data_IF_105529321842
#
_entry.id   IF_105529321842
#
_cell.length_a   1.000
_cell.length_b   1.000
_cell.length_c   1.000
_cell.angle_alpha   90.00
_cell.angle_beta   90.00
_cell.angle_gamma   90.00
#
_symmetry.space_group_name_H-M   'P 1'
#
loop_
_entity.id
_entity.type
_entity.pdbx_description
1 polymer ?
#
# COMPACT_ATOMS: atom_id res chain seq x y z
N UNK A 1 -25.23 -53.90 7.79
CA UNK A 1 -24.19 -53.07 8.78
C UNK A 1 -23.19 -52.60 8.13
N UNK A 2 -23.63 -51.55 7.16
CA UNK A 2 -22.06 -51.03 6.41
C UNK A 2 -21.37 -49.66 8.01
N UNK A 3 -20.35 -50.28 8.31
CA UNK A 3 -20.08 -49.25 9.15
C UNK A 3 -19.52 -47.90 8.55
N UNK A 4 -20.14 -47.00 8.75
CA UNK A 4 -19.86 -45.19 8.27
C UNK A 4 -18.10 -45.34 8.58
N UNK A 5 -17.63 -45.20 7.27
CA UNK A 5 -16.04 -44.72 7.21
C UNK A 5 -16.76 -43.53 8.13
N UNK A 6 -15.76 -43.00 8.80
CA UNK A 6 -15.45 -41.89 9.60
C UNK A 6 -15.18 -40.53 8.44
N UNK A 7 -15.83 -39.93 7.91
CA UNK A 7 -15.26 -39.07 7.21
C UNK A 7 -13.88 -38.39 7.81
N UNK A 8 -12.69 -38.48 7.09
CA UNK A 8 -11.69 -37.46 7.92
C UNK A 8 -11.95 -35.98 7.49
N UNK A 9 -12.41 -35.58 8.56
CA UNK A 9 -12.82 -33.92 8.28
C UNK A 9 -11.54 -33.13 8.86
N UNK A 10 -11.29 -31.75 7.66
CA UNK A 10 -10.31 -30.84 8.25
C UNK A 10 -10.70 -30.09 9.20
N UNK A 11 -9.83 -30.19 10.34
CA UNK A 11 -10.07 -28.55 11.43
C UNK A 11 -10.21 -27.63 10.72
N UNK A 12 -11.49 -26.49 11.19
CA UNK A 12 -10.97 -25.78 10.97
C UNK A 12 -10.78 -24.54 11.76
N UNK A 13 -10.39 -22.73 11.14
CA UNK A 13 -9.65 -22.30 11.59
C UNK A 13 -8.56 -22.33 12.39
N UNK A 14 -7.65 -23.44 12.23
CA UNK A 14 -6.23 -23.83 13.03
C UNK A 14 -5.09 -23.34 12.25
N UNK A 15 -5.50 -23.00 10.59
CA UNK A 15 -3.67 -22.46 10.47
C UNK A 15 -3.54 -21.29 9.93
N UNK A 16 -2.82 -20.57 9.73
CA UNK A 16 -2.47 -18.70 9.36
C UNK A 16 -1.36 -19.50 8.74
N UNK A 17 -0.83 -18.80 7.33
CA UNK A 17 0.69 -18.78 6.81
C UNK A 17 0.66 -17.45 5.79
N UNK A 18 -0.22 -16.22 6.96
CA UNK A 18 -0.06 -14.78 6.52
C UNK A 18 1.16 -14.35 6.14
N UNK A 19 1.73 -14.50 7.69
CA UNK A 19 2.95 -13.94 7.45
C UNK A 19 4.06 -14.38 6.45
N UNK A 20 4.46 -15.26 5.85
CA UNK A 20 5.38 -15.86 5.30
C UNK A 20 4.82 -15.27 3.62
N UNK A 21 3.72 -15.17 3.16
CA UNK A 21 3.06 -14.58 1.89
C UNK A 21 3.45 -12.79 1.99
N UNK A 22 3.74 -12.38 3.37
CA UNK A 22 4.06 -10.94 3.40
C UNK A 22 5.19 -11.08 3.49
N UNK A 23 6.19 -11.57 3.88
CA UNK A 23 7.77 -11.71 3.66
C UNK A 23 7.97 -12.12 2.27
N UNK A 24 6.90 -12.72 1.30
CA UNK A 24 7.07 -13.09 -0.20
C UNK A 24 7.47 -12.03 -0.86
N UNK A 25 5.66 -10.88 -0.46
CA UNK A 25 5.51 -9.86 -1.41
C UNK A 25 6.63 -9.24 -1.49
N UNK A 26 6.64 -8.78 0.01
CA UNK A 26 7.96 -7.43 0.04
C UNK A 26 7.08 -6.11 0.07
N UNK A 27 6.32 -6.03 -0.06
CA UNK A 27 4.77 -5.02 -0.41
C UNK A 27 5.43 -3.67 1.64
N UNK A 28 4.74 -4.50 2.60
CA UNK A 28 4.39 -4.28 3.23
C UNK A 28 6.03 -4.26 4.42
N UNK A 29 6.37 -5.14 4.52
CA UNK A 29 7.57 -6.03 5.35
C UNK A 29 8.60 -6.32 4.23
N UNK A 30 9.97 -5.51 4.43
CA UNK A 30 11.10 -6.06 3.50
C UNK A 30 12.30 -6.50 4.80
N UNK A 31 12.54 -7.18 4.35
CA UNK A 31 14.33 -7.39 4.77
C UNK A 31 15.22 -6.50 4.11
N UNK A 32 15.81 -5.48 5.24
CA UNK A 32 17.21 -4.81 5.33
C UNK A 32 17.88 -5.84 5.23
N UNK A 33 19.00 -5.31 3.69
CA UNK A 33 19.82 -6.42 3.92
C UNK A 33 20.94 -5.98 4.55
N UNK A 34 21.36 -6.77 5.52
CA UNK A 34 22.86 -6.06 6.54
C UNK A 34 23.69 -6.06 5.54
N UNK A 35 24.10 -4.21 4.92
CA UNK A 35 25.09 -3.99 4.29
C UNK A 35 26.24 -4.42 4.46
N UNK A 36 26.87 -5.41 3.61
CA UNK A 36 28.13 -6.20 3.40
C UNK A 36 28.81 -4.58 3.66
N UNK A 37 29.95 -4.72 4.31
CA UNK A 37 30.58 -3.38 5.24
C UNK A 37 31.39 -2.45 4.02
N UNK A 38 31.43 -1.35 3.74
CA UNK A 38 31.92 -0.30 3.24
C UNK A 38 32.94 -0.64 2.48
N UNK A 39 32.25 -1.49 1.20
CA UNK A 39 33.13 -0.89 -0.07
C UNK A 39 33.36 -0.10 -0.32
N UNK A 40 34.24 0.92 -0.33
CA UNK A 40 34.68 2.61 -0.32
C UNK A 40 34.23 2.87 -1.69
N UNK A 41 33.48 3.55 -1.79
CA UNK A 41 32.92 4.16 -3.65
C UNK A 41 34.53 4.59 -4.29
N UNK A 42 35.07 3.44 -5.22
CA UNK A 42 35.97 3.90 -5.84
C UNK A 42 35.44 4.90 -7.12
N UNK A 43 36.00 6.08 -7.35
CA UNK A 43 35.57 6.93 -7.87
C UNK A 43 35.88 6.18 -9.30
N UNK A 44 34.91 6.19 -10.05
CA UNK A 44 34.74 5.91 -11.88
C UNK A 44 35.41 7.14 -12.47
N UNK A 45 37.06 7.14 -12.47
CA UNK A 45 37.46 8.18 -12.97
C UNK A 45 37.15 7.92 -14.65
N UNK A 46 36.77 8.65 -15.40
CA UNK A 46 36.26 8.46 -16.56
C UNK A 46 38.01 9.68 -17.58
N UNK A 47 39.18 8.77 -16.96
CA UNK A 47 40.28 9.25 -18.07
C UNK A 47 41.24 7.98 -18.24
N UNK A 48 41.73 8.25 -19.66
CA UNK A 48 42.45 7.06 -19.89
C UNK A 48 42.23 6.03 -20.89
N UNK A 49 41.99 5.94 -22.18
CA UNK A 49 42.13 5.65 -23.45
C UNK A 49 43.22 4.40 -23.49
N UNK A 50 43.12 3.28 -24.19
CA UNK A 50 44.38 2.16 -24.47
C UNK A 50 45.04 1.66 -23.94
N UNK A 51 44.54 0.60 -23.73
CA UNK A 51 45.03 -1.23 -24.00
C UNK A 51 44.60 -2.06 -24.39
N UNK A 52 44.88 -2.28 -25.66
CA UNK A 52 44.24 -3.38 -26.10
C UNK A 52 45.01 -4.44 -25.70
N UNK A 53 44.24 -5.81 -24.74
CA UNK A 53 45.09 -7.00 -24.64
C UNK A 53 44.13 -8.09 -25.20
N UNK A 54 44.63 -8.74 -26.20
CA UNK A 54 43.54 -9.91 -26.80
C UNK A 54 43.32 -11.05 -25.65
N UNK A 55 42.28 -11.57 -25.17
CA UNK A 55 41.88 -12.70 -24.45
C UNK A 55 41.19 -13.56 -25.71
N UNK A 56 42.39 -14.53 -25.92
CA UNK A 56 42.14 -15.89 -26.26
C UNK A 56 40.50 -16.81 -25.77
N UNK A 57 39.59 -17.16 -26.79
CA UNK A 57 38.56 -17.86 -26.81
C UNK A 57 39.62 -19.51 -26.30
N UNK A 58 38.67 -19.84 -25.27
CA UNK A 58 39.30 -21.33 -24.82
C UNK A 58 37.86 -21.82 -24.54
N UNK A 59 37.06 -22.65 -26.00
CA UNK A 59 35.66 -23.48 -25.64
C UNK A 59 36.63 -25.01 -24.75
N UNK A 60 35.95 -24.82 -23.73
CA UNK A 60 36.18 -26.30 -22.59
C UNK A 60 34.23 -27.35 -22.66
N UNK A 61 34.65 -27.75 -23.68
CA UNK A 61 33.24 -28.99 -23.63
C UNK A 61 33.64 -29.88 -22.52
N UNK A 62 33.08 -30.28 -21.32
CA UNK A 62 32.94 -31.20 -20.58
C UNK A 62 31.44 -32.07 -20.64
N UNK A 63 32.10 -33.05 -21.03
CA UNK A 63 30.60 -34.22 -21.12
C UNK A 63 30.69 -34.98 -19.71
N UNK A 64 29.47 -35.39 -19.72
CA UNK A 64 28.88 -36.61 -18.90
C UNK A 64 29.00 -36.91 -17.70
N UNK A 65 28.44 -37.09 -16.57
CA UNK A 65 28.07 -38.45 -15.52
C UNK A 65 26.81 -38.11 -15.24
N UNK A 66 26.31 -39.50 -15.39
CA UNK A 66 24.69 -40.70 -15.50
C UNK A 66 24.95 -40.70 -13.68
N UNK A 67 23.69 -40.96 -13.10
CA UNK A 67 22.89 -41.69 -12.19
C UNK A 67 23.07 -41.72 -10.84
N UNK A 68 22.10 -41.25 -10.54
CA UNK A 68 21.32 -41.76 -9.02
C UNK A 68 20.04 -41.44 -9.08
N UNK A 69 18.95 -42.59 -9.89
CA UNK A 69 17.56 -42.45 -9.61
C UNK A 69 17.31 -42.85 -8.30
N UNK A 70 16.61 -42.20 -7.49
CA UNK A 70 15.44 -42.42 -6.32
C UNK A 70 14.24 -42.19 -7.10
N UNK A 71 13.79 -43.59 -6.95
CA UNK A 71 12.07 -44.11 -7.99
C UNK A 71 11.17 -43.50 -6.55
N UNK A 72 10.55 -42.24 -7.31
CA UNK A 72 9.11 -41.81 -6.08
C UNK A 72 8.19 -42.42 -7.74
N UNK A 73 7.29 -43.28 -7.06
CA UNK A 73 6.30 -43.68 -8.09
C UNK A 73 5.91 -42.86 -9.13
N UNK A 74 5.34 -42.78 -9.86
CA UNK A 74 4.84 -42.13 -10.77
C UNK A 74 3.53 -42.17 -10.38
N UNK A 75 3.63 -40.98 -9.61
CA UNK A 75 1.36 -40.61 -9.88
C UNK A 75 1.00 -39.75 -11.76
N UNK A 76 -0.04 -40.03 -11.69
CA UNK A 76 -0.33 -39.87 -13.06
C UNK A 76 -0.52 -38.51 -13.07
N UNK A 77 0.36 -37.81 -14.30
CA UNK A 77 0.60 -36.19 -13.84
C UNK A 77 -0.67 -35.93 -14.55
N UNK A 78 -1.43 -35.81 -14.17
CA UNK A 78 -3.29 -35.25 -14.05
C UNK A 78 -2.63 -33.49 -14.12
N UNK A 79 -2.11 -32.97 -15.15
CA UNK A 79 -1.43 -31.63 -15.30
C UNK A 79 -2.68 -30.87 -15.11
N UNK A 80 -2.65 -30.32 -14.37
CA UNK A 80 -3.55 -28.71 -13.90
C UNK A 80 -2.82 -27.53 -15.22
N UNK A 81 -3.94 -26.81 -15.70
CA UNK A 81 -3.93 -26.20 -16.82
C UNK A 81 -2.76 -25.13 -15.98
N UNK A 82 -1.75 -24.39 -16.97
CA UNK A 82 -0.98 -23.93 -16.66
C UNK A 82 -0.92 -22.42 -16.03
N UNK A 83 -2.52 -21.97 -16.31
CA UNK A 83 -3.15 -20.60 -16.05
C UNK A 83 -3.97 -20.65 -14.61
N UNK A 84 -3.77 -21.65 -13.71
CA UNK A 84 -5.18 -21.72 -13.06
C UNK A 84 -4.08 -21.95 -11.67
N UNK A 85 -3.66 -20.96 -10.63
CA UNK A 85 -3.44 -20.67 -9.54
C UNK A 85 -4.15 -21.21 -7.85
N UNK A 86 -5.21 -21.43 -8.63
CA UNK A 86 -5.86 -21.45 -7.08
C UNK A 86 -7.08 -22.58 -7.73
N UNK A 87 -7.66 -23.25 -6.59
CA UNK A 87 -9.16 -24.19 -6.93
C UNK A 87 -10.44 -23.14 -6.92
N UNK A 88 -10.51 -22.05 -6.66
CA UNK A 88 -11.80 -21.62 -6.33
C UNK A 88 -12.97 -21.76 -7.41
N UNK A 89 -12.69 -22.15 -8.51
CA UNK A 89 -13.78 -22.53 -9.70
C UNK A 89 -13.71 -23.99 -9.48
N UNK A 90 -15.09 -24.43 -9.18
CA UNK A 90 -15.53 -25.72 -8.77
C UNK A 90 -15.60 -26.98 -10.35
N UNK A 91 -15.18 -26.23 -11.03
CA UNK A 91 -15.06 -27.29 -12.34
C UNK A 91 -13.39 -27.80 -12.42
N UNK A 92 -12.73 -27.76 -11.43
CA UNK A 92 -11.50 -28.52 -11.29
C UNK A 92 -10.82 -28.95 -10.21
N UNK A 93 -12.11 -29.58 -9.49
CA UNK A 93 -11.88 -30.66 -8.38
C UNK A 93 -12.30 -32.21 -8.73
N UNK A 94 -13.62 -32.23 -10.08
CA UNK A 94 -14.24 -33.08 -10.67
C UNK A 94 -13.84 -34.65 -10.83
N UNK A 95 -12.78 -34.72 -10.38
CA UNK A 95 -11.54 -36.11 -10.83
C UNK A 95 -12.49 -37.37 -9.33
N UNK A 96 -12.22 -38.49 -10.19
CA UNK A 96 -12.34 -39.51 -8.91
C UNK A 96 -11.79 -39.82 -7.63
N UNK A 97 -10.63 -38.83 -7.70
CA UNK A 97 -9.94 -39.03 -6.19
C UNK A 97 -10.70 -37.95 -5.26
N UNK A 98 -10.37 -38.65 -3.66
CA UNK A 98 -10.89 -37.82 -2.83
C UNK A 98 -10.72 -36.24 -2.95
N UNK A 99 -11.80 -35.24 -3.05
CA UNK A 99 -11.55 -33.97 -3.49
C UNK A 99 -11.28 -33.16 -2.56
N UNK A 100 -10.17 -33.61 -1.24
CA UNK A 100 -9.95 -33.03 0.10
C UNK A 100 -8.15 -33.29 -0.18
N UNK A 101 -8.03 -34.20 -1.18
CA UNK A 101 -6.66 -34.17 -1.20
C UNK A 101 -6.24 -33.46 -2.72
N UNK A 102 -7.08 -33.50 -3.68
CA UNK A 102 -7.15 -32.97 -5.13
C UNK A 102 -6.61 -31.25 -4.86
N UNK A 103 -6.86 -30.68 -3.98
CA UNK A 103 -6.68 -29.22 -3.00
C UNK A 103 -4.91 -29.13 -3.36
N UNK A 104 -4.38 -30.21 -2.92
CA UNK A 104 -2.90 -30.66 -2.25
C UNK A 104 -1.92 -29.93 -4.26
N UNK A 105 -2.75 -30.45 -5.25
CA UNK A 105 -2.27 -30.11 -6.63
C UNK A 105 -1.81 -28.77 -6.40
N UNK A 106 -2.58 -27.77 -6.34
CA UNK A 106 -2.09 -26.26 -6.14
C UNK A 106 -1.09 -25.85 -5.52
N UNK A 107 0.24 -25.52 -5.67
CA UNK A 107 1.35 -25.24 -5.01
C UNK A 107 1.19 -23.75 -4.24
N UNK A 108 0.27 -22.90 -3.82
CA UNK A 108 0.21 -21.92 -3.06
C UNK A 108 -0.76 -22.82 -2.34
N UNK A 109 -1.72 -23.38 -2.06
CA UNK A 109 -2.59 -24.32 -1.18
C UNK A 109 -1.63 -25.54 -0.49
N UNK A 110 -0.29 -25.97 -1.34
CA UNK A 110 0.27 -26.82 -0.46
C UNK A 110 1.11 -25.73 0.68
N UNK A 111 1.63 -24.58 -0.03
CA UNK A 111 2.74 -23.96 0.52
C UNK A 111 2.16 -23.46 2.00
N UNK A 112 0.87 -23.17 1.95
CA UNK A 112 -0.10 -23.17 3.40
C UNK A 112 -0.17 -23.74 4.29
N UNK A 113 -0.38 -24.91 3.55
CA UNK A 113 -0.68 -26.22 4.82
C UNK A 113 1.03 -26.62 5.58
N UNK A 114 1.98 -26.56 4.70
CA UNK A 114 3.76 -26.70 4.74
C UNK A 114 4.27 -25.79 5.39
N UNK A 115 4.25 -24.43 5.15
CA UNK A 115 4.48 -23.24 5.91
C UNK A 115 4.00 -22.92 7.39
N UNK A 116 2.36 -22.88 7.20
CA UNK A 116 1.55 -22.36 7.86
C UNK A 116 1.78 -23.06 9.62
N UNK A 117 1.42 -21.94 10.48
CA UNK A 117 1.14 -22.29 12.11
C UNK A 117 -0.13 -21.93 12.40
N UNK A 118 -0.04 -22.05 13.79
CA UNK A 118 -1.01 -22.71 14.32
C UNK A 118 -1.38 -21.14 14.65
N UNK A 119 -3.26 -21.06 13.95
CA UNK A 119 -3.58 -19.67 14.13
C UNK A 119 -4.19 -19.52 15.58
N UNK A 120 -3.76 -18.22 16.20
CA UNK A 120 -4.44 -17.75 17.53
C UNK A 120 -5.49 -16.94 16.92
N UNK A 121 -6.72 -17.42 18.37
CA UNK A 121 -7.77 -16.25 17.79
C UNK A 121 -7.37 -15.29 19.12
N UNK A 122 -8.09 -14.08 17.97
CA UNK A 122 -7.51 -12.64 19.02
C UNK A 122 -8.90 -12.58 19.73
N UNK A 123 -8.42 -12.39 21.07
CA UNK A 123 -9.47 -11.79 21.93
C UNK A 123 -9.15 -10.67 22.12
N UNK A 124 -10.16 -9.85 21.73
CA UNK A 124 -9.82 -8.16 21.54
C UNK A 124 -11.14 -7.95 22.21
N UNK A 125 -11.18 -7.00 23.47
CA UNK A 125 -12.18 -6.83 24.53
C UNK A 125 -12.36 -5.63 24.11
N UNK A 126 -13.51 -5.31 23.26
CA UNK A 126 -13.99 -3.74 23.23
C UNK A 126 -15.20 -3.54 24.71
N UNK A 127 -15.07 -2.11 25.15
CA UNK A 127 -15.88 -1.46 26.01
C UNK A 127 -17.16 -1.22 24.99
N UNK A 128 -18.49 -2.22 25.07
CA UNK A 128 -19.41 -2.02 24.45
C UNK A 128 -19.94 -0.77 24.60
N UNK A 129 -19.66 0.28 25.29
CA UNK A 129 -20.21 1.76 25.77
C UNK A 129 -19.68 2.53 24.63
N UNK A 130 -18.44 2.53 24.46
CA UNK A 130 -17.18 2.97 23.82
C UNK A 130 -17.75 3.04 22.42
N UNK A 131 -17.86 1.23 21.91
CA UNK A 131 -18.46 1.35 20.02
C UNK A 131 -19.87 1.92 20.22
N UNK A 132 -20.55 2.11 21.14
CA UNK A 132 -21.72 3.02 20.76
C UNK A 132 -21.52 4.60 21.14
N UNK A 133 -21.02 4.76 21.90
CA UNK A 133 -20.83 6.28 21.55
C UNK A 133 -19.86 6.70 20.40
N UNK A 134 -19.09 5.97 20.06
CA UNK A 134 -18.51 6.03 18.73
C UNK A 134 -19.07 5.81 17.84
N UNK A 135 -20.43 4.91 17.87
CA UNK A 135 -21.43 5.15 16.52
C UNK A 135 -21.94 5.88 15.97
N UNK A 136 -22.32 6.98 17.24
CA UNK A 136 -23.49 8.54 17.02
C UNK A 136 -22.73 9.39 16.59
N UNK A 137 -21.06 9.35 16.90
CA UNK A 137 -20.08 10.49 16.76
C UNK A 137 -20.32 10.58 15.14
N UNK A 138 -20.02 11.71 14.85
CA UNK A 138 -19.50 12.04 13.33
C UNK A 138 -18.35 11.27 12.88
N UNK A 139 -17.84 10.80 11.75
CA UNK A 139 -16.69 9.93 11.41
C UNK A 139 -15.69 11.00 11.17
N UNK A 140 -14.16 11.18 11.76
CA UNK A 140 -13.29 12.35 11.06
C UNK A 140 -12.32 11.10 10.62
N UNK A 141 -11.98 10.72 9.87
CA UNK A 141 -11.32 9.76 9.14
C UNK A 141 -10.11 10.14 9.05
N UNK A 142 -8.87 9.76 8.94
CA UNK A 142 -7.87 10.60 8.49
C UNK A 142 -6.41 9.40 7.91
N UNK A 143 -5.74 9.80 7.69
CA UNK A 143 -4.64 8.69 6.37
C UNK A 143 -3.27 8.34 7.71
N UNK A 144 -3.00 7.74 8.40
CA UNK A 144 -2.26 7.32 9.34
C UNK A 144 -1.02 6.45 8.02
N UNK A 145 0.29 6.95 8.08
CA UNK A 145 1.65 6.68 7.66
C UNK A 145 2.22 5.87 8.50
N UNK A 146 2.28 4.28 8.53
CA UNK A 146 3.87 3.75 9.35
C UNK A 146 4.66 3.27 8.50
N UNK A 147 6.22 4.17 8.65
CA UNK A 147 7.54 3.87 8.26
C UNK A 147 7.87 3.65 8.89
N UNK A 148 8.83 2.57 9.34
CA UNK A 148 9.39 2.39 10.36
C UNK A 148 10.47 1.02 9.77
N UNK A 149 11.85 1.44 10.22
CA UNK A 149 13.21 1.13 9.94
C UNK A 149 14.03 0.33 11.26
N UNK A 150 13.94 -1.04 11.54
CA UNK A 150 14.35 -1.63 12.07
C UNK A 150 16.04 -2.30 11.88
N UNK A 151 16.84 -1.76 12.59
CA UNK A 151 18.11 -1.99 12.30
C UNK A 151 18.54 -3.60 12.68
N UNK A 152 18.26 -3.29 14.32
CA UNK A 152 18.81 -4.68 15.20
C UNK A 152 18.21 -5.80 14.14
N UNK A 153 16.47 -5.80 13.67
CA UNK A 153 15.64 -7.07 13.80
C UNK A 153 16.38 -6.93 12.11
N UNK A 154 16.43 -6.30 11.26
CA UNK A 154 16.72 -5.97 9.83
C UNK A 154 15.25 -5.90 9.04
N UNK A 155 14.30 -5.09 9.55
CA UNK A 155 12.99 -5.44 9.31
C UNK A 155 12.39 -3.98 8.72
N UNK A 156 12.55 -3.22 7.45
CA UNK A 156 11.32 -2.56 7.19
C UNK A 156 9.93 -2.39 7.16
N UNK A 157 9.26 -1.88 8.00
CA UNK A 157 8.03 -1.75 7.68
C UNK A 157 7.58 -0.36 7.06
N UNK A 158 6.78 -0.36 6.11
CA UNK A 158 6.16 0.51 4.91
C UNK A 158 4.64 -0.09 4.96
N UNK A 159 3.74 0.92 6.02
CA UNK A 159 1.88 0.41 5.65
C UNK A 159 1.51 1.97 5.66
N UNK A 160 0.14 2.06 5.46
CA UNK A 160 -0.77 3.14 5.34
C UNK A 160 -2.23 2.81 5.44
N UNK A 161 -2.95 3.69 6.59
CA UNK A 161 -4.06 3.76 6.98
C UNK A 161 -4.92 4.20 7.54
N UNK A 162 -6.04 4.09 7.34
CA UNK A 162 -6.91 5.11 7.80
C UNK A 162 -7.59 5.21 9.76
N UNK A 163 -7.55 6.22 9.92
CA UNK A 163 -8.25 5.90 11.24
C UNK A 163 -9.17 6.77 11.75
N UNK A 164 -10.55 6.54 12.31
CA UNK A 164 -11.44 7.78 12.96
C UNK A 164 -11.07 8.28 14.13
N UNK A 165 -10.66 9.28 14.18
CA UNK A 165 -10.38 10.07 15.40
C UNK A 165 -11.34 10.06 16.58
N UNK A 166 -12.88 9.88 16.15
CA UNK A 166 -13.83 9.45 17.10
C UNK A 166 -14.25 8.52 17.72
N UNK A 167 -13.26 7.43 16.80
CA UNK A 167 -13.55 6.09 17.67
C UNK A 167 -12.72 5.59 18.75
N UNK A 168 -12.99 5.75 19.80
CA UNK A 168 -12.21 5.37 20.99
C UNK A 168 -11.94 3.99 21.11
N UNK A 169 -13.14 2.97 20.24
CA UNK A 169 -13.36 1.67 21.02
C UNK A 169 -11.93 0.94 20.84
N UNK A 170 -10.87 1.05 19.94
CA UNK A 170 -9.55 0.39 19.62
C UNK A 170 -8.63 1.15 20.05
N UNK A 171 -7.76 0.83 20.94
CA UNK A 171 -6.47 2.24 21.13
C UNK A 171 -5.16 1.59 20.33
N UNK A 172 -4.61 2.51 20.02
CA UNK A 172 -3.68 2.31 19.14
C UNK A 172 -2.21 0.85 19.52
N UNK A 173 -2.45 0.73 20.65
CA UNK A 173 -1.30 -0.35 21.79
C UNK A 173 -2.10 -2.25 21.25
N UNK A 174 -3.85 -1.74 21.14
CA UNK A 174 -5.00 -3.10 20.41
C UNK A 174 -4.21 -2.57 19.21
N UNK A 175 -4.33 -2.11 18.49
CA UNK A 175 -4.05 -2.09 16.66
C UNK A 175 -2.55 -2.88 17.11
N UNK A 176 -1.85 -1.98 17.77
CA UNK A 176 -0.46 -2.52 17.04
C UNK A 176 -0.24 -3.89 17.56
N UNK A 177 -0.50 -4.13 18.68
CA UNK A 177 -0.88 -6.23 19.22
C UNK A 177 -1.10 -6.62 17.66
N UNK A 178 -2.15 -6.54 17.29
CA UNK A 178 -2.80 -7.59 16.02
C UNK A 178 -1.97 -7.77 14.75
N UNK A 179 -1.63 -6.04 14.66
CA UNK A 179 -0.72 -5.46 13.30
C UNK A 179 0.63 -6.77 13.48
N UNK A 180 1.17 -6.45 14.84
CA UNK A 180 2.49 -7.23 14.76
C UNK A 180 2.13 -8.67 14.73
N UNK A 181 1.56 -8.93 15.84
CA UNK A 181 1.04 -10.80 15.51
C UNK A 181 0.97 -10.94 13.87
N UNK A 182 0.07 -10.23 13.27
CA UNK A 182 -0.64 -10.86 12.33
C UNK A 182 0.99 -10.94 11.01
N UNK A 183 1.84 -10.00 11.17
CA UNK A 183 3.28 -9.69 10.67
C UNK A 183 4.44 -11.00 11.02
N UNK A 184 3.80 -11.79 12.01
CA UNK A 184 4.64 -12.52 12.57
C UNK A 184 5.84 -12.62 13.85
N UNK A 185 5.67 -10.97 13.77
CA UNK A 185 6.76 -10.31 14.85
C UNK A 185 6.18 -10.11 16.18
N UNK A 186 6.60 -11.45 16.29
CA UNK A 186 6.40 -12.45 18.14
C UNK A 186 7.23 -11.84 18.76
N UNK A 187 6.94 -11.13 20.15
CA UNK A 187 7.96 -10.65 21.54
C UNK A 187 8.89 -9.48 21.20
N UNK A 188 8.72 -8.92 19.75
CA UNK A 188 9.28 -7.53 19.97
C UNK A 188 8.25 -6.28 20.71
N UNK A 189 8.37 -6.16 21.32
CA UNK A 189 7.67 -5.15 22.54
C UNK A 189 7.96 -3.92 22.15
N UNK A 190 9.05 -3.48 21.40
CA UNK A 190 9.92 -2.24 21.13
C UNK A 190 9.03 -1.86 19.58
N UNK A 191 8.90 -2.55 18.79
CA UNK A 191 8.37 -2.11 17.79
C UNK A 191 6.89 -1.75 17.62
N UNK A 192 6.49 -3.08 18.10
CA UNK A 192 4.44 -2.50 18.67
C UNK A 192 4.57 -0.96 19.69
N UNK A 193 5.61 -0.68 20.64
CA UNK A 193 5.32 0.67 21.43
C UNK A 193 5.74 1.63 20.09
N UNK A 194 6.82 1.24 19.28
CA UNK A 194 7.26 2.48 18.13
C UNK A 194 5.81 2.74 17.09
N UNK A 195 5.00 1.81 16.51
CA UNK A 195 3.81 1.57 15.96
C UNK A 195 2.80 2.35 16.69
N UNK A 196 2.46 1.65 18.16
CA UNK A 196 1.13 2.56 18.90
C UNK A 196 1.78 4.07 18.66
N UNK A 197 3.16 4.70 19.41
CA UNK A 197 3.69 6.03 19.38
C UNK A 197 3.51 6.65 18.12
N UNK A 198 3.83 6.48 16.87
CA UNK A 198 3.56 6.55 15.62
C UNK A 198 2.12 7.26 15.29
N UNK A 199 1.10 6.33 15.82
CA UNK A 199 -0.11 6.40 15.45
C UNK A 199 -0.34 7.52 16.05
N UNK A 200 -0.34 7.32 17.50
CA UNK A 200 -0.60 8.24 18.50
C UNK A 200 -0.11 9.50 17.93
N UNK A 201 0.93 9.81 17.58
CA UNK A 201 1.33 11.61 17.45
C UNK A 201 1.19 12.16 16.23
N UNK A 202 0.44 11.05 15.22
CA UNK A 202 -0.41 11.24 14.05
C UNK A 202 -1.58 11.96 14.51
N UNK A 203 -2.16 11.02 15.06
CA UNK A 203 -4.06 11.38 15.92
C UNK A 203 -3.88 12.86 16.46
N UNK A 204 -2.68 12.94 17.37
CA UNK A 204 -2.76 14.22 18.40
C UNK A 204 -2.30 15.43 17.57
N UNK A 205 -1.52 15.12 16.39
CA UNK A 205 -1.38 16.29 15.46
C UNK A 205 -2.43 16.75 14.54
N UNK A 206 -3.49 15.74 14.50
CA UNK A 206 -4.84 16.09 13.65
C UNK A 206 -5.65 16.47 14.63
N UNK A 207 -5.75 15.74 15.67
CA UNK A 207 -6.85 16.25 16.87
C UNK A 207 -6.89 17.74 17.27
N UNK A 208 -5.67 18.62 17.09
CA UNK A 208 -5.04 19.88 16.84
C UNK A 208 -5.43 20.46 16.17
N UNK A 209 -5.62 20.08 14.69
CA UNK A 209 -6.18 20.69 13.82
C UNK A 209 -7.66 20.30 13.63
N UNK A 210 -8.25 19.20 14.09
CA UNK A 210 -9.40 19.14 13.80
C UNK A 210 -10.73 20.55 14.09
N UNK A 211 -10.09 21.43 15.43
CA UNK A 211 -10.82 22.57 15.54
C UNK A 211 -10.82 23.38 14.89
N UNK A 212 -9.69 23.42 14.31
CA UNK A 212 -9.41 24.92 12.81
C UNK A 212 -10.09 24.12 11.78
N UNK A 213 -9.85 22.86 11.57
CA UNK A 213 -10.57 22.22 10.51
C UNK A 213 -12.31 22.11 10.11
N UNK A 214 -12.81 22.35 11.55
CA UNK A 214 -14.05 22.09 11.53
C UNK A 214 -14.99 23.79 11.15
N UNK A 215 -14.14 24.78 11.67
CA UNK A 215 -14.27 26.52 11.88
C UNK A 215 -13.75 26.51 9.77
N UNK A 216 -12.61 26.18 9.42
CA UNK A 216 -12.20 26.24 8.00
C UNK A 216 -13.19 25.44 7.22
N UNK A 217 -13.77 24.35 7.55
CA UNK A 217 -14.74 23.50 6.54
C UNK A 217 -16.24 25.17 6.15
N UNK A 218 -16.60 25.09 7.53
CA UNK A 218 -17.77 26.49 7.35
C UNK A 218 -17.50 27.51 6.71
N UNK A 219 -16.24 28.08 6.56
CA UNK A 219 -15.95 28.84 5.94
C UNK A 219 -15.21 28.78 4.63
N UNK A 220 -14.82 27.74 4.43
CA UNK A 220 -15.05 26.71 2.91
C UNK A 220 -16.29 26.88 2.14
N UNK A 221 -17.09 26.29 2.98
CA UNK A 221 -18.81 26.33 2.48
C UNK A 221 -19.89 27.47 2.46
N UNK A 222 -18.77 28.37 2.82
CA UNK A 222 -19.47 29.84 2.67
C UNK A 222 -18.93 30.32 1.12
N UNK A 223 -18.01 29.45 0.18
CA UNK A 223 -17.80 29.88 -1.23
C UNK A 223 -18.43 28.77 -2.08
N UNK A 224 -19.68 28.82 -2.61
CA UNK A 224 -20.20 27.68 -3.49
C UNK A 224 -19.35 27.33 -4.71
N UNK A 225 -19.45 26.10 -4.90
CA UNK A 225 -18.25 25.68 -5.80
C UNK A 225 -16.45 25.76 -5.73
N UNK A 226 -16.16 25.70 -4.46
CA UNK A 226 -15.07 25.11 -4.02
C UNK A 226 -14.54 24.36 -4.67
N UNK A 227 -13.55 24.00 -5.76
CA UNK A 227 -13.20 23.36 -6.72
C UNK A 227 -11.87 23.35 -6.68
N UNK A 228 -10.77 22.13 -6.54
CA UNK A 228 -9.51 22.27 -5.95
C UNK A 228 -8.83 21.14 -7.45
N UNK A 229 -7.63 21.27 -8.08
CA UNK A 229 -7.26 20.28 -8.59
C UNK A 229 -6.52 19.54 -8.13
N UNK A 230 -6.52 18.19 -8.22
CA UNK A 230 -5.85 17.00 -7.32
C UNK A 230 -5.15 16.10 -8.62
N UNK A 231 -3.68 16.27 -7.75
CA UNK A 231 -2.72 15.55 -8.27
C UNK A 231 -2.65 13.85 -7.94
N UNK A 232 -2.88 12.94 -7.55
CA UNK A 232 -2.89 11.78 -6.95
C UNK A 232 -2.00 10.52 -7.93
N UNK A 233 -1.03 10.26 -7.29
CA UNK A 233 -0.54 9.34 -7.47
C UNK A 233 -0.18 7.78 -6.74
N UNK A 234 0.05 6.99 -6.93
CA UNK A 234 -0.01 5.64 -5.99
C UNK A 234 0.79 4.69 -6.44
N UNK A 235 1.88 4.07 -5.77
CA UNK A 235 2.46 2.53 -6.41
C UNK A 235 2.03 1.43 -5.22
N UNK A 236 2.01 0.51 -6.23
CA UNK A 236 1.90 -0.52 -5.65
C UNK A 236 2.76 -2.01 -6.44
N UNK A 237 3.29 -2.30 -5.97
CA UNK A 237 4.31 -3.29 -6.83
C UNK A 237 5.01 -2.99 -8.04
N UNK A 238 4.86 -3.40 -9.06
CA UNK A 238 5.74 -3.04 -10.69
C UNK A 238 4.57 -1.74 -11.01
N UNK A 239 3.69 -1.47 -10.71
CA UNK A 239 2.27 -0.79 -10.79
C UNK A 239 2.29 0.58 -10.35
N UNK A 240 2.51 1.56 -11.18
CA UNK A 240 2.22 3.06 -10.46
C UNK A 240 1.15 4.02 -10.91
N UNK A 241 -0.54 4.49 -10.32
CA UNK A 241 -1.24 4.94 -11.09
C UNK A 241 -1.00 6.27 -10.54
N UNK A 242 -1.29 7.44 -11.49
CA UNK A 242 -1.23 8.69 -11.60
C UNK A 242 -2.54 9.20 -12.39
N UNK A 243 -3.08 10.15 -11.64
CA UNK A 243 -4.62 10.54 -12.31
C UNK A 243 -4.95 12.07 -11.64
N UNK A 244 -5.10 13.27 -12.88
CA UNK A 244 -5.44 14.68 -12.25
C UNK A 244 -6.95 14.44 -12.90
N UNK A 245 -7.75 15.42 -11.51
CA UNK A 245 -8.81 15.53 -11.87
C UNK A 245 -9.09 16.65 -10.79
N UNK A 246 -10.48 17.04 -10.93
CA UNK A 246 -10.87 18.70 -10.07
C UNK A 246 -11.94 17.82 -8.91
N UNK A 247 -11.73 18.16 -8.04
CA UNK A 247 -12.79 17.79 -6.50
C UNK A 247 -13.38 18.95 -6.40
N UNK A 248 -14.54 18.72 -5.44
CA UNK A 248 -15.54 19.40 -4.86
C UNK A 248 -15.04 19.32 -3.48
N UNK A 249 -14.99 20.10 -2.99
CA UNK A 249 -14.16 20.25 -0.85
C UNK A 249 -15.67 20.58 0.02
N UNK A 250 -16.59 20.83 -0.62
CA UNK A 250 -17.97 21.45 -0.18
C UNK A 250 -19.10 20.01 -0.46
N UNK A 251 -18.71 19.26 -1.59
CA UNK A 251 -19.85 17.98 -1.69
C UNK A 251 -19.35 16.90 -0.68
N UNK A 252 -20.85 16.36 -0.13
CA UNK A 252 -20.65 15.16 0.70
C UNK A 252 -20.65 13.93 0.10
N UNK A 253 -21.16 13.99 -1.12
CA UNK A 253 -22.01 13.02 -1.84
C UNK A 253 -21.05 11.93 -2.74
N UNK A 254 -19.88 12.23 -3.12
CA UNK A 254 -18.65 11.21 -3.54
C UNK A 254 -17.72 11.07 -2.58
N UNK A 255 -17.67 10.32 -1.81
CA UNK A 255 -16.19 9.82 -0.58
C UNK A 255 -14.68 9.51 -1.32
N UNK A 256 -14.09 9.48 -0.78
CA UNK A 256 -12.22 9.04 -1.58
C UNK A 256 -12.61 7.26 -1.61
N UNK A 257 -13.29 6.57 -0.69
CA UNK A 257 -13.48 5.38 -1.20
C UNK A 257 -14.34 5.13 -2.21
N UNK A 258 -15.46 5.66 -2.45
CA UNK A 258 -16.42 5.32 -3.33
C UNK A 258 -15.81 5.49 -4.84
N UNK A 259 -15.19 6.96 -4.89
CA UNK A 259 -13.64 7.21 -5.95
C UNK A 259 -13.16 6.30 -6.45
N UNK A 260 -12.57 5.66 -5.42
CA UNK A 260 -11.38 4.61 -5.63
C UNK A 260 -12.05 3.42 -6.27
N UNK A 261 -13.03 3.09 -5.80
CA UNK A 261 -13.98 2.10 -6.16
C UNK A 261 -14.43 2.03 -7.65
N UNK A 262 -14.92 3.38 -8.23
CA UNK A 262 -15.13 3.80 -9.62
C UNK A 262 -14.05 3.30 -10.21
N UNK A 263 -12.97 4.26 -10.12
CA UNK A 263 -11.38 4.37 -10.87
C UNK A 263 -10.69 2.43 -10.59
N UNK A 264 -11.04 1.46 -9.76
CA UNK A 264 -10.47 0.26 -9.82
C UNK A 264 -11.57 -0.40 -11.05
N UNK A 265 -12.64 -0.13 -10.84
CA UNK A 265 -13.68 -1.03 -11.55
C UNK A 265 -13.39 -0.61 -12.81
N UNK A 266 -13.37 0.67 -13.14
CA UNK A 266 -13.01 1.37 -14.68
C UNK A 266 -11.83 0.89 -15.35
N UNK A 267 -11.04 0.52 -14.24
CA UNK A 267 -9.51 0.46 -15.03
C UNK A 267 -8.89 -1.38 -15.07
N UNK A 268 -10.12 -1.62 -14.52
CA UNK A 268 -9.71 -3.33 -14.24
C UNK A 268 -9.08 -3.79 -13.14
N UNK A 269 -8.61 -3.07 -12.49
CA UNK A 269 -6.91 -2.80 -11.03
C UNK A 269 -7.02 -3.51 -10.06
N UNK A 270 -6.32 -4.06 -9.07
CA UNK A 270 -6.37 -5.13 -8.25
C UNK A 270 -7.02 -4.10 -7.15
N UNK A 271 -7.83 -5.01 -6.34
CA UNK A 271 -8.31 -4.39 -5.01
C UNK A 271 -7.55 -3.58 -4.50
N UNK A 272 -6.04 -3.93 -4.21
CA UNK A 272 -5.05 -3.29 -3.34
C UNK A 272 -5.10 -2.26 -3.39
N UNK A 273 -5.47 -1.68 -5.10
CA UNK A 273 -5.03 -0.26 -5.33
C UNK A 273 -6.56 0.75 -4.78
N UNK A 274 -7.83 -0.04 -4.04
CA UNK A 274 -8.90 0.83 -3.30
C UNK A 274 -8.16 1.71 -2.05
N UNK A 275 -7.48 0.92 -0.74
CA UNK A 275 -7.09 1.90 0.37
C UNK A 275 -6.07 2.49 -0.05
N UNK A 276 -4.93 2.40 -1.25
CA UNK A 276 -4.24 3.05 -1.99
C UNK A 276 -4.78 4.46 -2.21
N UNK A 277 -5.54 4.18 -3.05
CA UNK A 277 -6.25 5.52 -3.64
C UNK A 277 -7.15 6.22 -2.87
N UNK A 278 -7.60 5.88 -2.28
CA UNK A 278 -8.26 6.30 -1.08
C UNK A 278 -7.31 6.93 -0.50
N UNK A 279 -6.74 6.30 0.37
CA UNK A 279 -5.53 7.22 1.43
C UNK A 279 -4.86 8.45 0.78
N UNK A 280 -4.27 8.26 -0.53
CA UNK A 280 -3.37 9.08 -0.78
C UNK A 280 -4.65 10.65 -1.45
N UNK A 281 -5.69 10.43 -1.52
CA UNK A 281 -6.68 11.12 -1.62
C UNK A 281 -6.62 11.94 -0.30
N UNK A 282 -7.28 11.15 0.91
CA UNK A 282 -7.60 11.85 2.13
C UNK A 282 -6.11 12.57 2.76
N UNK A 283 -5.02 12.17 2.35
CA UNK A 283 -4.13 12.87 2.37
C UNK A 283 -4.00 14.52 1.48
N UNK A 284 -4.10 14.20 0.52
CA UNK A 284 -4.37 15.65 -0.67
C UNK A 284 -5.28 16.53 0.49
N UNK A 285 -6.38 15.83 0.09
CA UNK A 285 -7.58 17.23 0.82
C UNK A 285 -7.36 17.20 2.17
N UNK A 286 -6.80 16.74 3.37
CA UNK A 286 -6.41 17.51 4.31
C UNK A 286 -5.09 18.40 4.10
N UNK A 287 -4.22 17.83 3.75
CA UNK A 287 -3.14 18.94 3.05
C UNK A 287 -3.81 20.34 2.90
N UNK A 288 -4.39 20.11 1.47
CA UNK A 288 -5.19 21.56 1.58
C UNK A 288 -5.57 22.33 2.61
N UNK A 289 -6.49 21.10 3.43
CA UNK A 289 -7.45 22.24 4.32
C UNK A 289 -6.20 22.49 5.64
N UNK A 290 -5.26 22.13 5.98
CA UNK A 290 -4.27 22.37 6.20
C UNK A 290 -3.63 24.05 5.73
N UNK A 291 -3.54 23.93 4.69
CA UNK A 291 -2.80 25.35 3.68
C UNK A 291 -3.78 26.31 4.04
N UNK A 292 -5.46 25.64 3.92
CA UNK A 292 -6.29 26.67 4.01
C UNK A 292 -6.34 27.32 5.53
N UNK A 293 -6.47 27.04 6.30
CA UNK A 293 -6.33 27.65 7.65
C UNK A 293 -4.70 28.36 7.84
N UNK A 294 -3.75 27.80 7.32
CA UNK A 294 -2.86 28.76 7.53
C UNK A 294 -2.74 29.73 6.78
N UNK A 295 -3.54 30.44 6.02
CA UNK A 295 -4.28 31.18 4.74
C UNK A 295 -2.83 31.38 3.91
N UNK A 296 -2.19 30.00 3.49
CA UNK A 296 -1.35 30.43 2.55
C UNK A 296 -1.42 29.19 1.22
N UNK A 297 -3.00 28.86 1.64
CA UNK A 297 -3.41 28.18 0.28
C UNK A 297 -3.40 29.56 -1.10
N UNK A 298 -2.54 28.96 -2.26
CA UNK A 298 -2.42 28.82 -3.37
C UNK A 298 -3.59 29.25 -4.01
N UNK A 299 -4.36 30.44 -4.03
CA UNK A 299 -5.38 30.49 -5.26
C UNK A 299 -5.07 30.40 -6.19
N UNK A 300 -4.27 29.73 -6.88
CA UNK A 300 -3.84 29.68 -8.64
C UNK A 300 -4.73 27.89 -8.25
N UNK A 301 -4.89 27.47 -7.03
CA UNK A 301 -5.43 26.49 -7.42
C UNK A 301 -6.93 26.40 -7.19
N UNK A 302 -7.77 27.31 -7.14
CA UNK A 302 -8.95 28.35 -7.21
C UNK A 302 -8.94 28.78 -8.46
N UNK A 303 -9.49 28.15 -9.61
CA UNK A 303 -10.41 28.90 -10.71
C UNK A 303 -11.33 29.76 -10.44
N UNK A 304 -11.32 30.90 -10.00
CA UNK A 304 -12.18 32.04 -9.71
C UNK A 304 -12.82 31.92 -11.15
N UNK A 305 -14.01 31.34 -10.93
CA UNK A 305 -15.13 31.39 -12.10
C UNK A 305 -15.58 32.88 -12.62
N UNK A 306 -14.39 33.57 -13.23
CA UNK A 306 -14.97 34.74 -13.82
C UNK A 306 -15.85 34.14 -15.67
N UNK A 307 -15.35 32.52 -16.07
CA UNK A 307 -16.30 32.22 -16.62
C UNK A 307 -16.85 30.89 -15.79
N UNK A 308 -18.23 30.88 -16.01
CA UNK A 308 -18.95 29.61 -15.70
C UNK A 308 -18.66 28.66 -16.52
N UNK A 309 -16.95 27.90 -16.70
CA UNK A 309 -16.84 26.83 -17.57
C UNK A 309 -17.39 26.07 -16.51
N UNK A 310 -17.94 25.34 -16.01
CA UNK A 310 -18.54 23.71 -16.17
C UNK A 310 -17.07 23.38 -17.19
N UNK A 311 -16.40 23.07 -16.76
CA UNK A 311 -15.13 22.34 -18.17
C UNK A 311 -15.68 22.15 -19.51
N UNK A 312 -15.91 23.26 -20.15
CA UNK A 312 -17.05 22.82 -21.30
C UNK A 312 -15.98 21.63 -21.78
N UNK A 313 -17.14 20.79 -22.37
CA UNK A 313 -15.92 19.41 -23.65
C UNK A 313 -15.82 20.25 -24.38
N UNK A 314 -15.36 21.18 -24.38
CA UNK A 314 -14.36 22.45 -25.52
C UNK A 314 -12.79 21.01 -25.61
N UNK A 315 -12.89 19.70 -26.08
CA UNK A 315 -12.87 19.60 -27.10
C UNK A 315 -11.88 20.34 -27.66
N UNK A 316 -10.65 20.68 -26.97
CA UNK A 316 -9.00 21.41 -27.28
C UNK A 316 -8.48 19.79 -27.65
N UNK A 317 -8.81 19.38 -28.50
CA UNK A 317 -8.65 18.06 -28.91
C UNK A 317 -6.86 17.71 -28.94
N UNK A 318 -6.73 17.29 -27.88
CA UNK A 318 -5.40 16.05 -27.96
C UNK A 318 -4.20 15.80 -27.18
N UNK A 319 -4.27 17.08 -26.17
CA UNK A 319 -2.68 17.02 -24.99
C UNK A 319 -3.84 17.47 -23.68
N UNK A 320 -4.18 18.37 -23.67
CA UNK A 320 -5.17 18.81 -22.35
C UNK A 320 -5.63 17.20 -21.93
N UNK A 321 -6.61 16.52 -22.35
CA UNK A 321 -7.31 15.38 -22.49
C UNK A 321 -6.28 14.03 -21.86
N UNK A 322 -5.20 13.96 -22.24
CA UNK A 322 -4.19 13.16 -22.09
C UNK A 322 -3.85 13.53 -20.53
N UNK A 323 -3.67 14.58 -20.18
CA UNK A 323 -2.62 14.58 -19.15
C UNK A 323 -4.01 15.29 -17.84
N UNK A 324 -5.07 14.61 -18.64
CA UNK A 324 -6.26 14.86 -17.17
C UNK A 324 -7.41 13.55 -17.23
N UNK A 325 -6.56 12.50 -17.26
CA UNK A 325 -6.94 11.17 -17.77
C UNK A 325 -6.39 10.26 -16.95
N UNK A 326 -6.88 9.35 -16.14
CA UNK A 326 -6.35 8.22 -15.42
C UNK A 326 -5.07 7.66 -15.97
N UNK A 327 -3.81 7.01 -15.79
CA UNK A 327 -2.79 6.58 -16.16
C UNK A 327 -2.00 5.10 -15.44
N UNK A 328 -2.22 4.37 -15.51
CA UNK A 328 -0.98 2.89 -14.89
C UNK A 328 -0.13 2.16 -15.69
N UNK A 329 0.92 2.69 -15.27
CA UNK A 329 2.62 2.23 -15.81
C UNK A 329 2.66 1.33 -14.92
N UNK A 330 3.17 0.29 -15.65
CA UNK A 330 4.75 -0.57 -15.06
C UNK A 330 5.67 -0.33 -15.25
N UNK A 331 6.33 -0.38 -14.11
CA UNK A 331 7.89 0.55 -14.05
C UNK A 331 8.75 -0.88 -12.92
N UNK A 332 9.43 -0.49 -13.52
CA UNK A 332 10.45 -1.72 -12.28
C UNK A 332 10.86 -0.91 -11.35
N UNK A 333 11.14 -2.21 -10.44
CA UNK A 333 11.19 -1.33 -8.62
C UNK A 333 12.27 -0.21 -8.72
N UNK A 334 13.56 0.09 -9.29
CA UNK A 334 14.35 0.72 -9.39
C UNK A 334 13.78 2.18 -9.86
N UNK A 335 13.17 2.16 -10.78
CA UNK A 335 12.11 3.47 -11.50
C UNK A 335 11.73 3.86 -10.40
N UNK A 336 10.71 3.12 -9.44
CA UNK A 336 9.40 3.49 -8.81
C UNK A 336 10.75 4.07 -7.84
N UNK A 337 11.07 3.62 -7.21
CA UNK A 337 12.26 3.96 -6.04
C UNK A 337 13.05 5.35 -6.54
N UNK A 338 13.62 5.50 -7.73
CA UNK A 338 13.67 7.02 -7.90
C UNK A 338 13.15 7.83 -8.15
N UNK A 339 11.43 7.40 -8.73
CA UNK A 339 10.05 8.89 -8.65
C UNK A 339 10.09 8.52 -6.99
N UNK A 340 10.11 7.88 -6.53
CA UNK A 340 9.84 7.89 -5.06
C UNK A 340 10.76 9.12 -4.25
N UNK A 341 11.96 8.67 -4.77
CA UNK A 341 13.27 9.87 -3.93
C UNK A 341 12.56 10.95 -4.42
N UNK A 342 13.00 11.69 -6.31
CA UNK A 342 12.58 12.86 -6.48
C UNK A 342 11.11 13.57 -6.34
N UNK A 343 10.12 12.89 -5.60
CA UNK A 343 9.17 13.22 -5.55
C UNK A 343 8.93 13.54 -3.97
N UNK A 344 10.29 12.73 -2.92
CA UNK A 344 10.29 13.38 -1.89
C UNK A 344 11.27 14.55 -1.30
N UNK A 345 12.08 14.83 -2.41
CA UNK A 345 13.23 15.86 -3.21
C UNK A 345 12.45 16.90 -3.15
N UNK A 346 11.38 16.92 -4.29
CA UNK A 346 10.62 18.00 -4.93
C UNK A 346 9.98 18.32 -3.32
N UNK A 347 9.02 17.63 -2.60
CA UNK A 347 8.25 17.87 -1.09
C UNK A 347 9.50 18.27 -0.42
N UNK A 348 10.59 18.27 -0.38
CA UNK A 348 11.15 18.86 0.49
C UNK A 348 11.81 19.61 -0.18
N UNK A 349 11.98 20.51 -1.43
CA UNK A 349 12.05 21.37 -1.67
C UNK A 349 11.07 22.37 -1.59
N UNK A 350 9.36 22.24 -1.90
CA UNK A 350 8.84 23.07 -1.52
C UNK A 350 8.30 23.27 -0.53
N UNK A 351 8.62 22.63 0.47
CA UNK A 351 8.44 23.20 1.84
C UNK A 351 9.93 23.90 2.43
N UNK A 352 11.01 23.99 1.20
CA UNK A 352 11.93 24.90 2.11
C UNK A 352 11.84 26.07 1.62
N UNK A 353 11.03 26.39 0.60
CA UNK A 353 10.73 27.51 -0.32
C UNK A 353 9.29 28.24 0.52
N UNK A 354 8.58 27.26 0.82
CA UNK A 354 7.85 28.02 1.46
C UNK A 354 8.17 28.53 3.02
N UNK A 355 9.08 27.65 3.64
CA UNK A 355 9.64 28.63 5.07
C UNK A 355 10.56 29.49 4.35
N UNK A 356 11.11 30.02 3.38
CA UNK A 356 11.59 31.01 2.88
C UNK A 356 10.84 32.21 2.46
N UNK A 357 9.67 32.05 2.06
CA UNK A 357 8.71 32.91 1.67
C UNK A 357 8.40 33.46 2.96
N UNK A 358 7.88 32.66 3.89
CA UNK A 358 7.16 33.07 5.22
C UNK A 358 8.22 34.10 6.06
N UNK A 359 9.85 33.47 6.07
CA UNK A 359 10.82 34.44 6.55
C UNK A 359 10.80 35.94 5.89
N UNK A 360 10.39 36.15 4.44
CA UNK A 360 10.42 37.21 3.83
C UNK A 360 9.59 37.97 4.59
N UNK A 361 8.24 37.19 4.47
CA UNK A 361 7.12 38.10 5.12
C UNK A 361 7.25 38.96 6.46
N UNK A 362 7.79 38.17 6.87
CA UNK A 362 8.22 38.64 8.45
C UNK A 362 9.22 39.88 8.53
N UNK A 363 9.92 40.46 7.66
CA UNK A 363 10.63 41.33 7.29
C UNK A 363 10.37 42.58 6.66
N UNK A 364 8.94 42.83 6.89
CA UNK A 364 8.45 43.73 6.61
C UNK A 364 7.75 45.30 7.79
#
# INVERSE_FOLDING_TARGET
>A
MVKAVERRLVPQGVVTNFYNRVKEDGTIVQSLQRGGGSRRSRAVNYSEVDAFEDFEESDDERQGSNNRSASTEAVVDDKLPENVVLPDLEDIITGESDPSLNVLKFRKVRDTFFGGRIAIRYKLELDQNEVRSSSLAVPIIVPITLKLEDTADGISITDSLLWNINDTSVTPEQFSLVYCRDLGILGNNYIQQQIATLIRDQIENYRTLSGHLLQANENMRSYPDFHVHLNIACNLNSRYYEDNFQWNINDESLTPEKFATIVVKDLGLTRDFLPSISQVLHEQLLQIKKEWIKGEFNHELIHPDENNRMVRIEANQGELDRAWSPRVEVLSMDEIQKREVERERQLRRMKRDSDRLGRRGRRK
#
